data_IF_338220030740
#
_entry.id   IF_338220030740
#
_cell.length_a   1.000
_cell.length_b   1.000
_cell.length_c   1.000
_cell.angle_alpha   90.00
_cell.angle_beta   90.00
_cell.angle_gamma   90.00
#
_symmetry.space_group_name_H-M   'P 1'
#
loop_
_entity.id
_entity.type
_entity.pdbx_description
1 polymer ?
#
# COMPACT_ATOMS: atom_id res chain seq x y z
N UNK A 1 -2.64 -17.60 -33.31
CA UNK A 1 -3.18 -18.69 -32.29
C UNK A 1 -1.77 -19.01 -30.82
N UNK A 2 -1.61 -18.50 -30.34
CA UNK A 2 -0.88 -18.53 -28.90
C UNK A 2 -1.66 -18.43 -27.49
N UNK A 3 -1.74 -19.27 -27.36
CA UNK A 3 -2.64 -19.92 -25.79
C UNK A 3 -1.51 -19.19 -24.91
N UNK A 4 -1.66 -18.33 -23.87
CA UNK A 4 -0.93 -17.69 -22.63
C UNK A 4 -1.76 -18.44 -21.70
N UNK A 5 -1.22 -19.88 -21.31
CA UNK A 5 -1.89 -20.12 -19.74
C UNK A 5 -1.47 -18.95 -18.57
N UNK A 6 -2.05 -18.75 -18.03
CA UNK A 6 -2.21 -18.22 -16.74
C UNK A 6 -2.22 -19.37 -15.52
N UNK A 7 -0.87 -19.18 -15.09
CA UNK A 7 -0.39 -20.34 -14.36
C UNK A 7 -1.30 -20.18 -12.84
N UNK A 8 -1.86 -21.05 -12.02
CA UNK A 8 -2.41 -21.33 -10.45
C UNK A 8 -2.73 -20.00 -10.21
N UNK A 9 -3.83 -19.54 -10.18
CA UNK A 9 -4.61 -19.52 -9.18
C UNK A 9 -4.83 -20.39 -7.83
N UNK A 10 -4.06 -19.44 -6.69
CA UNK A 10 -3.91 -20.39 -5.54
C UNK A 10 -4.84 -20.77 -5.08
N UNK A 11 -4.85 -22.02 -4.88
CA UNK A 11 -5.25 -23.44 -4.27
C UNK A 11 -4.63 -23.66 -2.92
N UNK A 12 -5.26 -23.31 -1.57
CA UNK A 12 -4.16 -23.83 -0.29
C UNK A 12 -4.01 -25.17 -0.56
N UNK A 13 -3.13 -25.63 -0.41
CA UNK A 13 -2.92 -26.77 0.31
C UNK A 13 -3.37 -28.00 0.98
N UNK A 14 -4.43 -28.29 0.72
CA UNK A 14 -5.43 -29.70 1.19
C UNK A 14 -4.48 -29.95 2.00
N UNK A 15 -3.98 -30.21 2.49
CA UNK A 15 -3.08 -31.06 3.55
C UNK A 15 -2.99 -30.69 4.91
N UNK A 16 -2.87 -29.01 5.34
CA UNK A 16 -3.05 -28.52 6.57
C UNK A 16 -4.49 -28.13 7.50
N UNK A 17 -5.63 -28.53 6.84
CA UNK A 17 -6.98 -28.54 7.55
C UNK A 17 -7.32 -29.83 8.34
N UNK A 18 -6.69 -30.54 9.06
CA UNK A 18 -6.78 -31.60 9.87
C UNK A 18 -5.90 -31.56 11.14
N UNK A 19 -6.90 -31.03 12.24
CA UNK A 19 -7.07 -30.76 13.50
C UNK A 19 -6.87 -29.63 14.30
N UNK A 20 -7.95 -29.16 14.60
CA UNK A 20 -8.57 -27.41 14.92
C UNK A 20 -9.82 -28.13 14.93
N UNK A 21 -10.44 -29.09 16.00
CA UNK A 21 -12.10 -28.52 16.00
C UNK A 21 -12.47 -27.68 16.60
N UNK A 22 -13.11 -26.21 15.32
CA UNK A 22 -13.85 -25.37 16.29
C UNK A 22 -15.47 -26.01 16.02
N UNK A 23 -15.72 -25.36 16.67
CA UNK A 23 -17.59 -25.92 17.23
C UNK A 23 -18.38 -25.27 15.81
N UNK A 24 -19.34 -25.92 14.85
CA UNK A 24 -19.95 -25.46 13.85
C UNK A 24 -21.32 -24.43 14.11
N UNK A 25 -21.59 -23.01 13.48
CA UNK A 25 -22.58 -22.53 14.24
C UNK A 25 -23.15 -21.81 12.58
N UNK A 26 -22.43 -22.52 11.00
CA UNK A 26 -22.87 -22.48 9.70
C UNK A 26 -22.99 -22.93 9.32
N UNK A 27 -23.78 -23.89 8.49
CA UNK A 27 -24.10 -25.30 7.45
C UNK A 27 -23.20 -24.12 6.49
N UNK A 28 -21.97 -24.71 5.84
CA UNK A 28 -21.55 -24.16 4.61
C UNK A 28 -21.57 -25.29 3.69
N UNK A 29 -22.69 -25.64 2.86
CA UNK A 29 -22.99 -25.93 1.44
C UNK A 29 -21.28 -25.57 0.83
N UNK A 30 -20.79 -26.42 -0.25
CA UNK A 30 -19.45 -26.61 -1.03
C UNK A 30 -19.62 -25.34 -1.91
N UNK A 31 -19.13 -24.10 -1.77
CA UNK A 31 -18.53 -23.20 -2.99
C UNK A 31 -17.27 -23.69 -3.00
N UNK A 32 -16.59 -23.62 -4.12
CA UNK A 32 -15.26 -23.62 -4.20
C UNK A 32 -14.96 -22.05 -4.63
N UNK A 33 -15.72 -21.19 -4.05
CA UNK A 33 -15.19 -20.31 -4.76
C UNK A 33 -14.18 -19.11 -3.37
N UNK A 34 -13.36 -18.43 -3.90
CA UNK A 34 -12.20 -17.99 -3.28
C UNK A 34 -12.61 -16.49 -2.77
N UNK A 35 -12.87 -16.14 -1.91
CA UNK A 35 -13.54 -14.45 -1.42
C UNK A 35 -12.63 -13.48 -2.49
N UNK A 36 -13.06 -12.20 -2.46
CA UNK A 36 -12.15 -11.00 -3.15
C UNK A 36 -11.42 -10.79 -2.37
N UNK A 37 -11.53 -10.90 -1.27
CA UNK A 37 -10.33 -9.97 -0.24
C UNK A 37 -9.32 -10.71 -0.24
N UNK A 38 -9.00 -12.20 -0.23
CA UNK A 38 -8.35 -13.24 -1.12
C UNK A 38 -7.12 -13.36 -1.85
N UNK A 39 -8.05 -12.25 -3.01
CA UNK A 39 -7.46 -12.22 -4.16
C UNK A 39 -6.80 -10.99 -4.10
N UNK A 40 -6.99 -9.89 -4.32
CA UNK A 40 -6.66 -8.55 -3.85
C UNK A 40 -4.92 -8.83 -3.34
N UNK A 41 -3.97 -8.05 -3.83
CA UNK A 41 -2.99 -7.60 -3.36
C UNK A 41 -2.75 -7.12 -2.33
N UNK A 42 -2.44 -7.19 -0.55
CA UNK A 42 -1.96 -6.21 -0.12
C UNK A 42 -0.39 -5.38 0.02
N UNK A 43 -1.15 -4.30 -0.37
CA UNK A 43 0.01 -3.17 -0.49
C UNK A 43 0.46 -2.44 0.70
N UNK A 44 1.64 -2.33 1.06
CA UNK A 44 2.37 -1.92 2.15
C UNK A 44 2.00 -2.79 3.47
N UNK A 45 1.64 -3.79 3.41
CA UNK A 45 2.15 -4.70 4.14
C UNK A 45 3.52 -5.51 4.42
N UNK A 46 3.53 -5.76 5.81
CA UNK A 46 5.07 -6.02 5.90
C UNK A 46 4.77 -7.50 5.75
N UNK A 47 6.19 -8.15 4.97
CA UNK A 47 6.19 -9.67 4.76
C UNK A 47 6.36 -10.80 5.59
N UNK A 48 6.29 -10.79 6.72
CA UNK A 48 5.90 -11.63 7.46
C UNK A 48 4.74 -11.40 8.27
N UNK A 49 4.02 -10.38 7.82
CA UNK A 49 2.82 -10.30 8.77
C UNK A 49 1.97 -10.84 7.83
N UNK A 50 2.38 -10.96 6.24
CA UNK A 50 1.20 -11.18 5.28
C UNK A 50 1.13 -12.72 5.12
N UNK A 51 0.97 -13.80 6.19
CA UNK A 51 0.89 -14.86 6.23
C UNK A 51 -0.24 -14.87 6.78
N UNK A 52 -0.13 -14.05 7.92
CA UNK A 52 -1.18 -14.16 9.56
C UNK A 52 -2.17 -13.25 8.86
N UNK A 53 -2.68 -12.65 7.94
CA UNK A 53 -3.52 -11.97 7.59
C UNK A 53 -4.40 -12.90 6.67
N UNK A 54 -4.38 -14.13 6.46
CA UNK A 54 -4.90 -15.12 6.10
C UNK A 54 -5.03 -16.16 6.71
N UNK A 55 -4.12 -16.52 8.08
CA UNK A 55 -4.71 -17.33 9.33
C UNK A 55 -5.96 -16.50 9.83
N UNK A 56 -6.06 -16.15 9.41
CA UNK A 56 -7.80 -15.41 10.61
C UNK A 56 -8.78 -15.48 9.59
N UNK A 57 -9.85 -16.22 9.95
CA UNK A 57 -11.49 -16.06 9.06
C UNK A 57 -11.89 -14.78 9.19
N UNK A 58 -11.19 -14.12 8.24
CA UNK A 58 -11.91 -12.20 8.14
C UNK A 58 -13.00 -12.65 7.16
N UNK A 59 -14.41 -11.76 7.83
CA UNK A 59 -15.90 -11.96 6.83
C UNK A 59 -15.69 -10.65 6.09
N UNK A 60 -15.79 -10.65 4.59
CA UNK A 60 -16.16 -10.14 3.72
C UNK A 60 -17.08 -10.13 2.82
N UNK A 61 -17.77 -10.90 3.23
CA UNK A 61 -19.09 -11.79 2.63
C UNK A 61 -19.98 -10.04 1.70
N UNK A 62 -20.30 -9.40 2.48
CA UNK A 62 -20.39 -7.73 2.19
C UNK A 62 -19.43 -7.21 0.83
N UNK A 63 -18.61 -7.19 1.06
CA UNK A 63 -17.65 -7.05 -0.27
C UNK A 63 -17.90 -7.57 -1.83
N UNK A 64 -17.93 -9.03 -1.85
CA UNK A 64 -18.67 -10.09 -2.32
C UNK A 64 -19.99 -9.67 -3.03
N UNK A 65 -20.83 -9.41 -1.89
CA UNK A 65 -22.02 -8.91 -2.65
C UNK A 65 -22.46 -7.65 -3.04
N UNK A 66 -21.43 -6.69 -2.73
CA UNK A 66 -21.33 -5.12 -3.07
C UNK A 66 -20.52 -5.30 -4.82
N UNK A 67 -19.59 -5.97 -5.12
CA UNK A 67 -18.81 -6.30 -6.11
C UNK A 67 -19.99 -6.59 -7.15
N UNK A 68 -20.34 -8.18 -6.90
CA UNK A 68 -21.70 -8.34 -7.71
C UNK A 68 -22.77 -7.16 -8.02
N UNK A 69 -23.31 -5.89 -7.09
CA UNK A 69 -23.98 -5.42 -7.77
C UNK A 69 -23.09 -3.94 -8.15
N UNK A 70 -22.01 -3.61 -8.28
CA UNK A 70 -20.80 -2.83 -9.26
C UNK A 70 -21.01 -3.52 -10.43
N UNK A 71 -20.57 -4.76 -10.79
CA UNK A 71 -20.96 -5.26 -12.43
C UNK A 71 -22.28 -5.00 -12.74
N UNK A 72 -23.45 -5.27 -12.32
CA UNK A 72 -24.71 -5.06 -12.81
C UNK A 72 -25.40 -3.13 -12.92
N UNK A 73 -24.32 -2.77 -12.35
CA UNK A 73 -24.76 -1.39 -12.28
C UNK A 73 -24.48 -0.76 -14.06
N UNK A 74 -25.92 -0.42 -14.45
CA UNK A 74 -25.46 0.31 -16.00
C UNK A 74 -24.36 1.91 -15.78
N UNK A 75 -23.24 1.71 -15.66
CA UNK A 75 -22.64 3.34 -15.32
C UNK A 75 -21.11 2.90 -16.68
N UNK A 76 -20.82 3.73 -16.60
CA UNK A 76 -19.64 4.65 -17.25
C UNK A 76 -17.86 4.37 -16.27
N UNK A 77 -18.71 4.07 -14.62
CA UNK A 77 -17.42 3.94 -13.85
C UNK A 77 -16.90 2.48 -13.95
N UNK A 78 -15.60 2.09 -13.20
CA UNK A 78 -14.57 0.67 -13.25
C UNK A 78 -14.41 1.38 -11.72
N UNK A 79 -13.93 -0.01 -11.11
CA UNK A 79 -13.96 -0.15 -9.85
C UNK A 79 -12.01 -0.72 -9.51
N UNK A 80 -11.42 -0.24 -9.30
CA UNK A 80 -10.17 -0.66 -8.76
C UNK A 80 -10.09 -1.08 -7.41
N UNK A 81 -9.53 -2.68 -7.22
CA UNK A 81 -9.58 -3.22 -5.69
C UNK A 81 -8.11 -2.98 -5.60
N UNK A 82 -7.65 -2.67 -4.27
CA UNK A 82 -6.14 -3.36 -3.99
C UNK A 82 -6.61 -3.27 -2.27
N UNK A 83 -5.89 -4.21 -1.58
CA UNK A 83 -5.38 -4.56 -0.10
C UNK A 83 -4.59 -3.91 0.61
N UNK A 84 -4.34 -3.45 1.66
CA UNK A 84 -3.78 -2.91 3.17
C UNK A 84 -4.00 -3.85 4.13
N UNK A 85 -3.09 -3.43 5.02
CA UNK A 85 -3.46 -4.17 6.49
C UNK A 85 -3.16 -3.01 7.37
N UNK A 86 -3.72 -2.88 8.36
CA UNK A 86 -4.24 -2.05 9.39
C UNK A 86 -3.66 -2.91 10.68
N UNK A 87 -2.45 -2.99 11.40
CA UNK A 87 -2.19 -3.99 12.45
C UNK A 87 -2.66 -3.00 13.61
N UNK A 88 -3.40 -3.78 14.72
CA UNK A 88 -4.27 -3.21 15.84
C UNK A 88 -3.82 -4.01 17.09
N UNK A 89 -4.08 -3.81 17.87
CA UNK A 89 -4.05 -4.07 19.61
C UNK A 89 -5.48 -4.42 19.47
N UNK A 90 -5.94 -5.81 19.86
CA UNK A 90 -7.46 -6.51 19.67
C UNK A 90 -7.64 -7.49 20.67
N UNK A 91 -8.71 -7.42 21.46
CA UNK A 91 -8.92 -8.01 22.52
C UNK A 91 -9.63 -9.82 21.90
N UNK A 92 -8.44 -10.68 21.55
CA UNK A 92 -9.20 -11.90 21.69
C UNK A 92 -8.93 -13.00 22.16
N UNK A 93 -9.91 -14.41 22.24
CA UNK A 93 -9.20 -15.15 23.53
C UNK A 93 -8.71 -14.93 24.81
N UNK A 94 -9.57 -13.80 25.10
CA UNK A 94 -9.12 -13.26 26.36
C UNK A 94 -7.79 -12.75 27.14
N UNK A 95 -7.20 -12.69 25.58
CA UNK A 95 -5.71 -11.94 25.46
C UNK A 95 -5.88 -10.61 24.23
N UNK A 96 -4.80 -9.81 24.72
CA UNK A 96 -4.16 -8.76 23.54
C UNK A 96 -3.65 -9.34 22.90
N UNK A 97 -3.99 -9.16 21.61
CA UNK A 97 -2.91 -10.12 20.16
C UNK A 97 -2.89 -8.73 19.29
N UNK A 98 -1.77 -8.28 19.00
CA UNK A 98 -2.05 -7.57 17.41
C UNK A 98 -2.38 -8.21 16.47
N UNK A 99 -2.96 -7.76 15.82
CA UNK A 99 -3.63 -8.75 14.75
C UNK A 99 -3.64 -7.65 13.52
N UNK A 100 -2.77 -8.18 11.98
CA UNK A 100 -2.61 -7.10 10.93
C UNK A 100 -4.01 -7.38 10.46
N UNK A 101 -5.24 -6.67 10.52
CA UNK A 101 -6.42 -6.31 10.24
C UNK A 101 -6.05 -6.12 8.60
N UNK A 102 -7.20 -6.91 7.57
CA UNK A 102 -6.71 -6.41 6.42
C UNK A 102 -7.88 -5.62 5.64
N UNK A 103 -7.71 -4.53 4.99
CA UNK A 103 -8.77 -3.68 4.24
C UNK A 103 -8.50 -3.63 3.11
N UNK A 104 -9.56 -3.72 2.18
CA UNK A 104 -10.03 -3.56 1.23
C UNK A 104 -10.53 -2.40 0.47
N UNK A 105 -9.35 -1.65 -0.28
CA UNK A 105 -10.08 -0.28 -0.88
C UNK A 105 -10.64 -0.93 -2.21
N UNK A 106 -11.71 -0.01 -2.55
CA UNK A 106 -12.31 0.02 -3.61
C UNK A 106 -12.14 1.69 -4.46
N UNK A 107 -12.06 1.93 -5.47
CA UNK A 107 -11.68 2.72 -6.01
C UNK A 107 -12.53 2.87 -7.12
N UNK A 108 -13.68 3.76 -7.59
CA UNK A 108 -14.75 4.08 -8.60
C UNK A 108 -14.08 5.40 -9.32
N UNK A 109 -13.93 4.70 -10.72
CA UNK A 109 -13.47 5.53 -11.88
C UNK A 109 -13.76 5.74 -13.03
N UNK A 110 -13.93 7.00 -13.90
CA UNK A 110 -14.37 6.98 -14.88
C UNK A 110 -13.23 6.41 -16.05
N UNK A 111 -12.22 6.49 -15.62
CA UNK A 111 -10.37 6.24 -16.57
C UNK A 111 -9.53 5.48 -14.81
N UNK A 112 -8.90 4.85 -15.36
CA UNK A 112 -7.94 4.10 -14.86
C UNK A 112 -7.06 4.75 -13.55
N UNK A 113 -7.18 4.32 -12.57
CA UNK A 113 -6.13 5.28 -11.62
C UNK A 113 -4.71 4.84 -12.32
N UNK A 114 -4.11 6.28 -12.02
CA UNK A 114 -2.27 5.99 -12.56
C UNK A 114 -2.06 4.80 -12.14
N UNK A 115 -1.19 4.48 -13.13
CA UNK A 115 -0.39 2.68 -12.97
C UNK A 115 0.75 3.13 -12.20
N UNK A 116 0.91 3.73 -11.41
CA UNK A 116 1.89 4.51 -10.33
C UNK A 116 1.64 3.57 -8.94
N UNK A 117 3.49 3.41 -8.43
CA UNK A 117 3.49 3.76 -7.26
C UNK A 117 4.34 4.43 -6.44
N UNK A 118 4.24 4.87 -5.00
CA UNK A 118 4.62 5.60 -4.20
C UNK A 118 5.32 4.32 -3.09
N UNK A 119 7.02 4.71 -3.03
CA UNK A 119 7.80 3.78 -2.62
C UNK A 119 8.33 4.72 -1.78
N UNK A 120 7.85 4.82 0.00
CA UNK A 120 8.56 5.56 1.30
C UNK A 120 9.21 4.40 2.68
N UNK A 121 10.32 4.82 2.50
CA UNK A 121 10.42 4.17 3.66
C UNK A 121 10.66 4.92 4.90
N UNK A 122 10.50 4.31 6.08
CA UNK A 122 10.68 5.00 7.38
C UNK A 122 12.35 4.99 7.13
N UNK A 123 13.03 4.40 6.72
CA UNK A 123 14.58 4.25 6.71
C UNK A 123 15.07 5.30 5.45
N UNK A 124 14.25 5.73 4.54
CA UNK A 124 14.67 6.34 3.52
C UNK A 124 14.17 7.83 3.13
N UNK A 125 15.27 8.30 3.19
CA UNK A 125 14.92 9.61 3.48
C UNK A 125 14.28 10.58 2.49
N UNK A 126 14.23 9.67 1.14
CA UNK A 126 13.18 9.96 -0.14
C UNK A 126 12.05 9.25 -0.95
N UNK A 127 11.30 10.30 -1.49
CA UNK A 127 9.94 9.37 -1.76
C UNK A 127 10.40 8.97 -3.21
N UNK A 128 9.55 8.13 -3.90
CA UNK A 128 10.23 7.47 -5.13
C UNK A 128 8.76 6.95 -5.60
N UNK A 129 8.29 7.79 -6.98
CA UNK A 129 7.35 7.67 -7.68
C UNK A 129 7.72 6.96 -9.12
N UNK A 130 7.06 5.71 -9.10
CA UNK A 130 7.76 4.88 -9.99
C UNK A 130 6.26 4.11 -10.96
N UNK A 131 6.48 3.41 -12.16
CA UNK A 131 5.43 2.77 -12.46
C UNK A 131 5.59 1.04 -12.08
N UNK A 132 3.36 1.17 -11.45
CA UNK A 132 3.43 -0.28 -10.91
C UNK A 132 4.20 -1.45 -11.56
N UNK A 133 4.20 -1.59 -12.61
CA UNK A 133 5.82 -2.68 -13.48
C UNK A 133 6.77 -2.85 -13.10
N UNK A 134 7.46 -1.49 -13.04
CA UNK A 134 8.73 -1.87 -11.86
C UNK A 134 8.55 -2.23 -10.94
N UNK A 135 7.81 -2.60 -10.19
CA UNK A 135 7.55 -3.64 -8.74
C UNK A 135 7.04 -4.99 -9.38
N UNK A 136 6.59 -5.17 -10.72
CA UNK A 136 6.02 -6.13 -10.74
C UNK A 136 4.17 -6.10 -10.39
N UNK A 137 3.57 -5.27 -9.89
CA UNK A 137 2.32 -5.08 -9.98
C UNK A 137 1.69 -4.16 -11.00
N UNK A 138 0.38 -4.91 -11.08
CA UNK A 138 -0.72 -4.12 -12.52
C UNK A 138 -1.99 -4.55 -11.57
N UNK A 139 -3.15 -3.96 -12.49
CA UNK A 139 -4.49 -4.19 -11.90
C UNK A 139 -4.66 -5.03 -13.34
N UNK A 140 -5.12 -6.11 -13.00
CA UNK A 140 -5.76 -7.18 -13.44
C UNK A 140 -7.15 -7.47 -13.42
N UNK A 141 -8.10 -7.56 -14.69
CA UNK A 141 -9.68 -7.80 -14.81
C UNK A 141 -9.94 -9.20 -13.53
N UNK A 142 -11.03 -8.46 -12.63
CA UNK A 142 -10.96 -9.86 -11.43
C UNK A 142 -12.13 -10.54 -12.46
N UNK A 143 -11.26 -12.36 -12.02
CA UNK A 143 -11.88 -13.59 -12.35
C UNK A 143 -13.13 -13.69 -11.93
N UNK A 144 -14.30 -13.45 -12.42
CA UNK A 144 -15.58 -14.03 -11.61
C UNK A 144 -16.40 -15.28 -12.12
N UNK A 145 -15.86 -16.11 -12.91
CA UNK A 145 -15.92 -17.49 -12.69
C UNK A 145 -16.39 -18.30 -12.09
N UNK A 146 -15.81 -18.44 -10.49
CA UNK A 146 -16.03 -19.27 -9.30
C UNK A 146 -17.11 -18.25 -8.41
N UNK A 147 -17.28 -17.09 -8.80
CA UNK A 147 -18.61 -16.46 -7.91
C UNK A 147 -19.66 -16.99 -8.74
N UNK A 148 -20.26 -17.55 -7.78
CA UNK A 148 -21.19 -18.92 -8.04
C UNK A 148 -22.35 -17.94 -8.70
N UNK A 149 -22.95 -18.42 -10.31
CA UNK A 149 -23.95 -18.13 -10.57
C UNK A 149 -24.83 -18.41 -10.72
N UNK A 150 -25.38 -18.34 -9.49
CA UNK A 150 -26.42 -20.02 -9.26
C UNK A 150 -27.83 -19.13 -9.39
N UNK A 151 -27.87 -17.86 -10.20
CA UNK A 151 -29.20 -17.46 -11.01
C UNK A 151 -28.54 -17.02 -12.53
N UNK A 152 -28.14 -17.44 -13.26
CA UNK A 152 -27.08 -17.38 -14.42
C UNK A 152 -27.47 -18.69 -15.44
N UNK A 153 -28.31 -19.04 -15.88
CA UNK A 153 -28.18 -20.23 -17.12
C UNK A 153 -26.88 -20.26 -18.24
N UNK A 154 -25.77 -20.92 -18.55
CA UNK A 154 -25.23 -20.08 -19.46
C UNK A 154 -25.70 -20.19 -21.38
N UNK A 155 -25.64 -18.92 -21.56
CA UNK A 155 -25.87 -18.96 -22.49
C UNK A 155 -24.56 -18.42 -23.54
N UNK A 156 -24.33 -19.07 -24.79
CA UNK A 156 -23.05 -18.24 -25.97
C UNK A 156 -23.17 -16.65 -25.69
N UNK A 157 -24.46 -15.88 -25.32
CA UNK A 157 -24.49 -14.31 -25.14
C UNK A 157 -23.59 -13.88 -24.00
N UNK A 158 -24.10 -14.66 -23.28
CA UNK A 158 -23.44 -14.61 -21.44
C UNK A 158 -21.46 -14.14 -21.56
N UNK A 159 -21.23 -15.69 -22.31
CA UNK A 159 -19.53 -15.34 -22.15
C UNK A 159 -19.15 -14.11 -23.06
N UNK A 160 -19.53 -13.34 -23.87
CA UNK A 160 -18.93 -12.07 -24.34
C UNK A 160 -19.62 -10.98 -23.54
N UNK A 161 -21.04 -11.16 -22.45
CA UNK A 161 -21.31 -10.20 -21.71
C UNK A 161 -20.38 -10.55 -20.02
N UNK A 162 -19.87 -11.57 -19.69
CA UNK A 162 -18.63 -12.04 -18.92
C UNK A 162 -17.31 -11.28 -19.41
N UNK A 163 -16.99 -11.38 -20.45
CA UNK A 163 -15.70 -10.78 -21.05
C UNK A 163 -15.81 -8.98 -20.64
N UNK A 164 -17.01 -8.35 -20.97
CA UNK A 164 -17.27 -7.52 -21.17
C UNK A 164 -17.21 -6.81 -19.65
N UNK A 165 -17.90 -7.81 -18.59
CA UNK A 165 -17.78 -7.38 -17.29
C UNK A 165 -16.50 -7.50 -16.58
N UNK A 166 -15.82 -8.35 -16.75
CA UNK A 166 -14.57 -8.45 -15.93
C UNK A 166 -13.85 -7.36 -16.17
N UNK A 167 -13.82 -6.49 -17.17
CA UNK A 167 -12.86 -5.41 -17.39
C UNK A 167 -13.38 -3.98 -16.57
N UNK A 168 -14.66 -4.15 -16.07
CA UNK A 168 -15.04 -3.25 -15.31
C UNK A 168 -14.59 -3.15 -13.97
N UNK A 169 -14.47 -4.58 -13.13
CA UNK A 169 -13.51 -4.47 -11.45
C UNK A 169 -12.65 -5.09 -12.17
N UNK A 170 -10.97 -4.27 -11.46
CA UNK A 170 -10.25 -4.54 -11.35
C UNK A 170 -9.44 -4.69 -9.90
N UNK A 171 -8.60 -5.47 -9.92
CA UNK A 171 -7.60 -6.31 -8.70
C UNK A 171 -6.69 -5.75 -9.17
N UNK A 172 -5.66 -5.08 -7.86
CA UNK A 172 -4.06 -5.31 -7.94
C UNK A 172 -3.82 -6.67 -7.42
N UNK A 173 -2.59 -7.29 -8.73
CA UNK A 173 -1.83 -8.20 -8.02
C UNK A 173 -0.21 -7.76 -8.01
N UNK A 174 0.19 -9.11 -7.22
CA UNK A 174 1.81 -8.88 -7.74
C UNK A 174 2.09 -9.95 -8.84
N UNK A 175 2.67 -9.98 -9.67
CA UNK A 175 3.17 -11.07 -10.43
C UNK A 175 4.44 -12.04 -10.28
N UNK A 176 5.30 -11.18 -9.22
CA UNK A 176 5.97 -12.26 -8.25
C UNK A 176 5.07 -13.53 -7.39
N UNK A 177 6.06 -15.04 -7.76
CA UNK A 177 5.48 -15.71 -6.76
C UNK A 177 6.09 -15.36 -5.13
N UNK A 178 5.36 -15.75 -4.12
CA UNK A 178 5.41 -15.77 -2.82
C UNK A 178 7.10 -16.39 -2.68
N UNK A 179 6.89 -17.65 -3.20
CA UNK A 179 8.44 -18.50 -2.86
C UNK A 179 9.52 -17.59 -3.71
N UNK A 180 9.39 -16.44 -4.42
CA UNK A 180 10.35 -16.30 -5.42
C UNK A 180 10.75 -14.73 -4.11
N UNK A 181 9.97 -14.35 -4.23
CA UNK A 181 9.90 -12.96 -2.88
C UNK A 181 10.52 -12.84 -1.92
N UNK A 182 10.57 -14.47 -1.29
CA UNK A 182 11.45 -14.55 -0.20
C UNK A 182 12.82 -15.33 -0.46
N UNK A 183 12.99 -15.04 -1.34
CA UNK A 183 14.34 -15.51 -2.13
C UNK A 183 15.19 -14.21 -2.44
N UNK A 184 14.40 -12.94 -2.35
CA UNK A 184 15.30 -11.59 -2.39
C UNK A 184 15.94 -11.04 -1.05
N UNK A 185 16.88 -10.43 -1.45
CA UNK A 185 17.38 -9.97 -0.52
C UNK A 185 16.38 -8.64 0.34
N UNK A 186 17.17 -8.43 1.61
CA UNK A 186 16.52 -8.04 2.96
C UNK A 186 16.18 -6.40 1.93
N UNK A 187 16.53 -6.13 1.40
CA UNK A 187 16.14 -4.66 0.72
C UNK A 187 15.45 -4.76 -0.30
N UNK A 188 15.15 -5.25 -1.17
CA UNK A 188 14.72 -5.63 -1.95
C UNK A 188 13.26 -5.74 -1.65
N UNK A 189 13.26 -7.12 -0.59
CA UNK A 189 11.96 -7.30 0.09
C UNK A 189 11.47 -5.84 0.68
N UNK A 190 11.87 -5.13 1.65
CA UNK A 190 11.65 -3.72 2.44
C UNK A 190 10.84 -3.05 1.15
N UNK A 191 11.81 -3.38 0.01
CA UNK A 191 10.91 -2.09 -1.13
C UNK A 191 8.78 -2.79 -0.95
N UNK A 192 9.04 -4.01 -1.03
CA UNK A 192 7.22 -4.17 -0.97
C UNK A 192 7.05 -3.37 0.24
N UNK A 193 7.00 -3.84 1.59
CA UNK A 193 6.59 -3.12 2.29
C UNK A 193 5.95 -1.85 2.64
N UNK A 194 6.84 -0.86 1.83
CA UNK A 194 6.67 0.56 1.69
C UNK A 194 6.01 0.87 0.50
N UNK A 195 5.61 0.06 -0.95
CA UNK A 195 4.63 0.44 -1.67
C UNK A 195 3.10 0.71 -1.43
N UNK A 196 2.90 1.48 -1.96
CA UNK A 196 1.26 2.51 -1.89
C UNK A 196 1.46 3.21 -3.20
N UNK A 197 -0.41 2.39 -4.07
CA UNK A 197 -0.64 2.46 -4.76
C UNK A 197 -0.93 4.56 -4.56
N UNK A 198 -0.51 5.01 -5.90
CA UNK A 198 -0.09 6.82 -6.06
C UNK A 198 -1.73 6.68 -6.83
N UNK A 199 -2.47 8.34 -6.77
CA UNK A 199 -3.24 9.06 -6.86
C UNK A 199 -3.11 10.22 -7.38
N UNK A 200 -3.24 11.24 -8.29
CA UNK A 200 -3.47 12.31 -8.67
C UNK A 200 -4.64 13.21 -8.36
N UNK A 201 -5.21 13.36 -6.93
CA UNK A 201 -5.73 14.26 -6.64
C UNK A 201 -5.69 15.31 -5.94
N UNK A 202 -5.39 16.30 -7.59
CA UNK A 202 -5.18 17.90 -7.16
C UNK A 202 -5.20 18.42 -5.96
N UNK A 203 -6.71 18.25 -5.36
CA UNK A 203 -7.05 18.87 -3.80
C UNK A 203 -6.42 18.31 -2.61
N UNK A 204 -6.26 16.96 -2.45
CA UNK A 204 -4.97 16.82 -1.69
C UNK A 204 -3.56 17.37 -1.71
N UNK A 205 -3.17 17.72 -2.89
CA UNK A 205 -1.85 18.23 -3.26
C UNK A 205 -1.74 19.77 -2.57
N UNK A 206 -2.80 20.51 -2.57
CA UNK A 206 -2.81 21.86 -1.93
C UNK A 206 -2.47 21.69 -0.23
N UNK A 207 -3.17 20.88 0.23
CA UNK A 207 -3.26 20.65 1.37
C UNK A 207 -1.80 19.67 1.86
N UNK A 208 -1.20 19.08 0.91
CA UNK A 208 0.29 18.41 1.32
C UNK A 208 1.12 19.43 1.35
N UNK A 209 1.24 20.73 1.24
CA UNK A 209 1.74 21.99 1.30
C UNK A 209 1.64 22.82 2.71
N UNK A 210 0.46 22.00 3.55
CA UNK A 210 0.74 22.32 4.26
C UNK A 210 0.28 21.48 5.75
N UNK A 211 -0.15 20.61 5.62
CA UNK A 211 -0.72 18.98 6.50
C UNK A 211 0.41 17.63 6.13
N UNK A 212 1.26 17.74 5.11
CA UNK A 212 2.41 17.00 5.21
C UNK A 212 3.46 17.42 5.55
N UNK A 213 4.11 17.18 6.71
CA UNK A 213 4.66 17.11 7.40
C UNK A 213 6.32 17.06 6.12
N UNK A 214 6.56 17.73 5.43
CA UNK A 214 7.83 17.56 4.78
C UNK A 214 8.80 17.40 5.31
N UNK A 215 9.60 16.07 5.42
CA UNK A 215 10.64 15.12 6.32
C UNK A 215 11.72 16.40 5.94
N UNK A 216 11.75 17.20 7.31
CA UNK A 216 12.76 18.00 6.75
C UNK A 216 14.33 17.65 8.08
N UNK A 217 14.11 15.75 8.21
CA UNK A 217 14.60 15.27 8.62
C UNK A 217 15.73 15.22 7.23
N UNK A 218 17.60 15.04 8.19
CA UNK A 218 18.42 14.39 6.87
C UNK A 218 19.55 13.79 7.84
N UNK A 219 19.12 12.20 7.48
CA UNK A 219 20.17 11.13 8.30
C UNK A 219 21.42 10.95 6.99
N UNK A 220 22.83 10.69 7.88
CA UNK A 220 23.79 10.41 7.35
C UNK A 220 24.65 10.21 7.87
N UNK A 221 25.85 9.78 7.31
CA UNK A 221 27.60 9.08 7.95
C UNK A 221 28.42 10.07 7.68
N UNK A 222 28.66 10.70 8.78
CA UNK A 222 29.85 11.78 8.47
C UNK A 222 31.21 11.28 8.93
N UNK A 223 32.17 11.31 7.60
CA UNK A 223 33.87 10.79 8.31
C UNK A 223 33.97 12.09 9.24
N UNK A 224 35.00 11.64 10.54
CA UNK A 224 35.37 12.31 11.45
C UNK A 224 36.94 12.41 11.30
N UNK A 225 37.38 13.33 11.15
CA UNK A 225 39.15 13.89 11.46
C UNK A 225 40.20 13.03 12.27
N UNK A 226 39.20 13.06 13.80
CA UNK A 226 39.78 12.53 14.98
C UNK A 226 39.32 10.63 15.20
N UNK A 227 38.28 10.13 14.27
CA UNK A 227 38.73 9.14 14.29
C UNK A 227 38.72 8.15 12.31
N UNK A 228 39.61 8.73 11.53
CA UNK A 228 39.35 7.63 10.33
C UNK A 228 39.25 6.74 10.24
N UNK A 229 37.95 6.45 9.69
CA UNK A 229 37.63 5.31 9.41
C UNK A 229 36.19 4.59 10.10
N UNK A 230 36.23 5.56 11.94
CA UNK A 230 34.47 5.27 12.20
C UNK A 230 33.88 6.93 12.03
N UNK A 231 32.78 6.20 11.10
CA UNK A 231 31.91 7.42 11.08
C UNK A 231 30.75 7.74 11.73
N UNK A 232 30.71 9.01 12.16
CA UNK A 232 29.05 9.49 12.94
C UNK A 232 28.29 9.18 12.16
N UNK A 233 26.65 8.70 12.94
CA UNK A 233 25.46 8.42 12.34
C UNK A 233 25.23 9.67 12.56
N UNK A 234 24.41 10.70 12.07
CA UNK A 234 23.32 11.54 12.31
C UNK A 234 22.04 11.90 11.91
N UNK A 235 21.15 12.69 12.79
CA UNK A 235 19.54 13.03 12.20
C UNK A 235 19.66 14.09 12.73
N UNK A 236 19.20 15.40 11.49
CA UNK A 236 19.29 16.14 11.74
C UNK A 236 18.01 16.89 10.84
N UNK A 237 16.97 17.62 12.02
CA UNK A 237 16.26 18.51 11.52
C UNK A 237 16.08 19.74 11.30
N UNK A 238 16.20 20.14 9.66
CA UNK A 238 16.72 21.71 9.38
C UNK A 238 15.65 22.78 9.75
N UNK A 239 14.40 22.69 10.32
CA UNK A 239 13.50 23.12 10.94
C UNK A 239 13.29 22.95 11.97
N UNK A 240 13.50 21.79 12.58
CA UNK A 240 13.75 22.21 14.28
C UNK A 240 14.59 22.09 15.21
N UNK A 241 16.06 21.73 14.37
CA UNK A 241 17.28 21.86 14.96
C UNK A 241 18.07 23.03 14.49
N UNK A 242 18.72 23.24 15.68
CA UNK A 242 19.93 24.90 15.77
C UNK A 242 21.51 23.78 15.38
N UNK A 243 21.86 24.02 13.77
CA UNK A 243 23.13 23.37 13.07
C UNK A 243 24.08 22.97 14.61
N UNK A 244 24.25 24.59 14.56
CA UNK A 244 25.53 24.33 15.76
C UNK A 244 25.66 23.97 16.96
N UNK A 245 24.20 23.88 17.75
CA UNK A 245 23.59 23.51 18.93
C UNK A 245 24.16 21.76 19.06
N UNK A 246 23.35 21.09 17.36
CA UNK A 246 23.33 19.56 17.51
C UNK A 246 24.96 19.65 17.04
N UNK A 247 25.50 20.08 16.05
CA UNK A 247 26.76 19.49 16.28
C UNK A 247 27.70 19.36 17.56
N UNK A 248 27.68 20.40 18.32
CA UNK A 248 27.69 20.41 19.76
C UNK A 248 27.54 19.19 20.69
N UNK A 249 26.14 19.01 20.75
CA UNK A 249 25.50 17.76 21.19
C UNK A 249 25.82 16.47 20.73
N UNK A 250 26.25 16.02 19.14
CA UNK A 250 26.35 15.57 18.44
C UNK A 250 27.95 14.92 19.30
N UNK A 251 29.06 15.92 18.96
CA UNK A 251 30.68 15.90 19.43
C UNK A 251 30.27 15.21 20.79
N UNK A 252 29.37 15.53 21.74
CA UNK A 252 29.72 15.47 22.91
C UNK A 252 28.98 14.27 23.56
N UNK A 253 27.93 13.24 22.80
CA UNK A 253 27.29 12.37 22.46
C UNK A 253 28.37 11.08 21.98
N UNK A 254 29.07 11.51 21.08
CA UNK A 254 30.40 10.32 20.46
C UNK A 254 31.50 10.45 21.04
N UNK A 255 31.73 11.39 22.13
CA UNK A 255 33.00 11.25 22.81
C UNK A 255 33.96 11.90 22.70
N UNK A 256 33.70 13.09 21.42
CA UNK A 256 34.79 13.54 20.34
C UNK A 256 35.32 15.03 20.66
N UNK A 257 36.06 15.25 20.27
CA UNK A 257 37.01 16.63 20.62
C UNK A 257 36.08 17.97 20.26
N UNK A 258 35.39 18.98 20.70
CA UNK A 258 34.95 19.81 20.16
C UNK A 258 35.84 21.04 19.28
N UNK A 259 36.58 20.15 18.69
CA UNK A 259 37.48 20.92 17.45
C UNK A 259 37.08 21.55 16.24
N UNK A 260 37.45 22.48 15.58
CA UNK A 260 37.55 23.06 14.00
C UNK A 260 37.13 22.21 13.16
N UNK A 261 38.10 21.47 13.34
CA UNK A 261 38.15 20.21 12.06
C UNK A 261 37.05 19.24 12.23
N UNK A 262 36.66 18.61 13.51
CA UNK A 262 35.51 17.32 13.57
C UNK A 262 34.54 18.32 13.33
N UNK A 263 33.70 19.68 13.87
CA UNK A 263 32.71 20.93 13.51
C UNK A 263 32.32 20.51 12.18
N UNK A 264 33.52 21.15 11.18
CA UNK A 264 33.77 21.71 9.89
C UNK A 264 33.13 20.54 8.89
N UNK A 265 33.99 19.13 9.67
CA UNK A 265 33.86 17.89 8.80
C UNK A 265 32.06 17.69 9.17
N UNK A 266 31.67 18.00 10.11
CA UNK A 266 30.27 17.05 10.40
C UNK A 266 29.19 18.72 9.75
N UNK A 267 29.48 19.69 9.95
CA UNK A 267 28.30 20.86 9.08
C UNK A 267 28.68 20.78 7.50
N UNK A 268 29.84 20.48 7.44
CA UNK A 268 29.96 20.00 5.57
C UNK A 268 29.06 18.96 5.48
N UNK A 269 28.91 18.00 5.95
CA UNK A 269 28.07 16.53 5.43
C UNK A 269 26.71 16.76 5.80
N UNK A 270 26.64 17.52 7.10
CA UNK A 270 24.92 17.43 7.47
C UNK A 270 24.25 18.96 5.97
N UNK A 271 25.08 19.88 5.87
CA UNK A 271 24.59 20.94 4.92
C UNK A 271 24.68 20.49 3.30
N UNK A 272 25.61 19.48 3.07
CA UNK A 272 25.20 18.95 1.67
C UNK A 272 23.97 17.79 1.52
N UNK A 273 23.90 16.96 2.73
CA UNK A 273 22.62 16.09 3.52
C UNK A 273 21.38 17.19 2.92
N UNK A 274 21.35 18.01 3.31
CA UNK A 274 20.44 19.47 3.19
C UNK A 274 20.29 19.83 1.90
N UNK A 275 21.18 19.95 1.61
CA UNK A 275 21.10 20.72 0.06
C UNK A 275 20.50 19.43 -1.11
N UNK A 276 21.41 18.38 -0.71
CA UNK A 276 20.83 17.19 -1.71
C UNK A 276 19.06 16.80 -1.35
N UNK A 277 18.78 16.77 -0.08
CA UNK A 277 17.10 16.61 0.19
C UNK A 277 16.29 17.78 -0.43
N UNK A 278 16.83 19.02 -0.43
CA UNK A 278 16.37 20.34 -0.97
C UNK A 278 15.82 20.09 -2.24
N UNK A 279 16.77 19.61 -3.37
CA UNK A 279 17.05 19.34 -3.91
C UNK A 279 16.04 18.71 -5.01
N UNK A 280 16.09 17.46 -4.11
CA UNK A 280 15.13 16.40 -4.44
C UNK A 280 13.93 16.80 -4.21
N UNK A 281 13.43 17.07 -3.24
CA UNK A 281 11.64 17.65 -2.79
C UNK A 281 11.51 18.88 -3.96
N UNK A 282 12.31 19.78 -4.44
CA UNK A 282 11.95 20.37 -5.17
C UNK A 282 11.78 19.49 -6.47
N UNK A 283 12.90 18.86 -6.83
CA UNK A 283 12.57 17.50 -8.27
C UNK A 283 10.76 17.26 -8.49
N UNK A 284 10.74 16.49 -6.68
CA UNK A 284 9.55 15.95 -6.74
C UNK A 284 8.04 16.68 -6.65
N UNK A 285 8.38 18.15 -6.33
CA UNK A 285 7.16 19.20 -6.62
C UNK A 285 7.42 19.55 -7.99
N UNK A 286 7.82 19.72 -9.14
CA UNK A 286 8.55 19.66 -10.61
C UNK A 286 7.81 18.68 -10.72
N UNK A 287 8.38 16.72 -10.51
CA UNK A 287 7.52 16.28 -11.61
C UNK A 287 5.99 16.28 -11.10
N UNK A 288 5.90 16.45 -10.27
CA UNK A 288 4.11 16.01 -9.36
C UNK A 288 3.14 17.16 -10.34
N UNK A 289 3.63 18.38 -10.37
CA UNK A 289 3.70 19.71 -11.34
C UNK A 289 3.23 19.35 -12.66
N UNK A 290 3.92 18.89 -13.61
CA UNK A 290 4.42 17.97 -15.08
C UNK A 290 3.04 16.92 -15.08
N UNK A 291 3.05 16.15 -13.98
CA UNK A 291 2.34 14.95 -14.43
C UNK A 291 0.67 15.59 -14.05
N UNK A 292 0.12 16.77 -13.37
CA UNK A 292 -0.71 16.98 -13.16
C UNK A 292 -1.20 18.02 -14.17
N UNK A 293 -0.40 18.39 -14.86
CA UNK A 293 -0.26 19.43 -16.21
C UNK A 293 -0.66 18.47 -17.70
N UNK A 294 0.04 17.36 -17.52
CA UNK A 294 -0.25 16.37 -18.35
C UNK A 294 -1.43 15.87 -18.74
N UNK A 295 -2.37 16.34 -17.63
CA UNK A 295 -3.75 15.10 -17.19
C UNK A 295 -4.69 16.17 -18.32
N UNK A 296 -5.35 15.06 -19.41
CA UNK A 296 -6.40 14.84 -19.83
C UNK A 296 -7.57 15.66 -19.38
N UNK A 297 -8.60 16.10 -20.09
CA UNK A 297 -9.60 16.76 -19.13
C UNK A 297 -10.47 15.44 -18.75
N UNK A 298 -10.45 14.27 -19.47
CA UNK A 298 -11.36 13.53 -19.10
C UNK A 298 -10.58 12.73 -17.62
N UNK A 299 -9.26 12.53 -17.65
CA UNK A 299 -8.49 12.24 -15.92
C UNK A 299 -9.04 13.06 -15.27
N UNK A 300 -8.59 14.54 -15.78
CA UNK A 300 -8.78 15.94 -14.74
C UNK A 300 -10.25 15.41 -13.60
N UNK A 301 -11.10 15.23 -14.60
CA UNK A 301 -12.50 14.87 -14.31
C UNK A 301 -12.65 13.94 -13.60
N UNK A 302 -12.29 12.76 -14.03
CA UNK A 302 -12.57 11.60 -13.16
C UNK A 302 -11.60 11.18 -12.07
N UNK A 303 -10.66 11.89 -11.84
CA UNK A 303 -9.95 11.74 -10.83
C UNK A 303 -10.18 12.93 -9.42
N UNK A 304 -10.88 13.86 -10.16
CA UNK A 304 -11.92 14.75 -8.84
C UNK A 304 -13.63 14.42 -8.37
N UNK A 305 -14.02 13.58 -9.28
CA UNK A 305 -15.22 13.05 -9.51
C UNK A 305 -14.92 11.35 -8.79
N UNK A 306 -13.35 10.74 -8.51
CA UNK A 306 -13.43 8.97 -7.81
C UNK A 306 -13.64 9.43 -6.12
N UNK A 307 -14.51 8.42 -6.22
CA UNK A 307 -15.15 7.86 -5.21
C UNK A 307 -13.83 6.71 -4.52
N UNK A 308 -14.11 6.57 -3.05
CA UNK A 308 -12.86 5.83 -2.33
C UNK A 308 -14.06 5.25 -1.24
N UNK A 309 -13.89 3.95 -1.37
CA UNK A 309 -14.82 3.03 -0.58
C UNK A 309 -13.99 2.23 0.51
N UNK A 310 -13.72 2.05 1.65
CA UNK A 310 -12.75 1.30 2.42
C UNK A 310 -13.51 0.29 3.27
N UNK A 311 -13.31 -1.03 2.95
CA UNK A 311 -14.17 -2.41 3.29
C UNK A 311 -12.97 -2.45 4.71
N UNK A 312 -13.75 -2.67 5.82
CA UNK A 312 -13.09 -3.36 6.80
C UNK A 312 -13.91 -4.92 7.05
N UNK A 313 -13.42 -6.16 7.97
CA UNK A 313 -13.71 -7.12 8.09
C UNK A 313 -15.47 -7.10 8.99
N UNK A 314 -16.58 -8.11 9.08
CA UNK A 314 -17.13 -7.62 9.26
C UNK A 314 -17.59 -8.96 10.62
N UNK A 315 -16.34 -9.14 11.16
CA UNK A 315 -16.43 -10.14 12.31
C UNK A 315 -16.79 -9.68 13.40
N UNK A 316 -17.70 -10.70 14.38
CA UNK A 316 -18.56 -10.16 15.38
C UNK A 316 -17.19 -9.93 16.39
N UNK A 317 -16.22 -10.93 16.90
CA UNK A 317 -15.39 -10.99 17.26
C UNK A 317 -14.04 -11.39 16.40
N UNK A 318 -12.79 -10.55 16.73
CA UNK A 318 -12.59 -9.27 17.80
C UNK A 318 -13.10 -7.97 17.68
N UNK A 319 -14.15 -7.87 18.00
CA UNK A 319 -14.34 -6.25 17.45
C UNK A 319 -14.17 -4.92 17.24
N UNK A 320 -13.88 -4.77 15.91
CA UNK A 320 -12.88 -4.08 15.21
C UNK A 320 -13.54 -2.44 14.92
N UNK A 321 -14.76 -2.30 15.39
CA UNK A 321 -15.62 -0.96 14.82
C UNK A 321 -15.32 0.12 15.25
N UNK A 322 -14.66 0.46 16.74
CA UNK A 322 -13.94 1.42 16.78
C UNK A 322 -12.64 1.89 16.48
N UNK A 323 -11.82 0.82 15.61
CA UNK A 323 -10.70 0.74 15.00
C UNK A 323 -10.28 1.04 13.34
N UNK A 324 -11.85 1.49 12.91
CA UNK A 324 -12.17 1.56 11.76
C UNK A 324 -11.19 3.04 11.37
N UNK A 325 -10.64 3.14 10.87
CA UNK A 325 -9.98 4.49 9.94
C UNK A 325 -11.02 5.00 8.87
N UNK A 326 -10.98 6.24 7.83
CA UNK A 326 -10.94 7.03 6.76
C UNK A 326 -9.80 6.36 6.17
N UNK A 327 -8.68 7.09 6.68
CA UNK A 327 -7.34 7.10 5.66
C UNK A 327 -7.06 6.03 5.21
N UNK A 328 -6.46 6.55 4.09
CA UNK A 328 -6.11 5.28 3.07
C UNK A 328 -4.62 4.94 2.36
N UNK A 329 -3.89 6.45 2.02
CA UNK A 329 -2.89 6.84 2.24
C UNK A 329 -2.51 7.79 1.92
N UNK A 330 -1.41 8.44 2.00
CA UNK A 330 -1.25 9.79 1.69
C UNK A 330 -1.44 9.79 0.35
N UNK A 331 -1.41 9.26 -0.75
CA UNK A 331 -2.02 9.93 -2.26
C UNK A 331 -3.69 9.61 -2.27
N UNK A 332 -4.12 8.84 -1.56
CA UNK A 332 -5.93 8.52 -1.60
C UNK A 332 -6.36 9.42 -0.81
N UNK A 333 -5.72 9.83 0.47
CA UNK A 333 -6.51 10.73 1.90
C UNK A 333 -7.42 9.74 2.37
N UNK A 334 -8.29 10.67 2.80
CA UNK A 334 -9.35 9.66 3.48
C UNK A 334 -10.50 9.43 2.40
N UNK A 335 -11.00 7.78 2.38
CA UNK A 335 -11.75 7.09 1.92
C UNK A 335 -13.38 8.15 2.12
N UNK A 336 -14.50 7.90 1.11
CA UNK A 336 -15.53 8.85 0.93
C UNK A 336 -16.26 8.21 1.90
N UNK A 337 -16.24 6.54 2.09
CA UNK A 337 -17.21 5.76 2.63
C UNK A 337 -16.69 5.02 3.20
N UNK A 338 -16.87 3.96 4.50
CA UNK A 338 -16.17 3.32 4.85
C UNK A 338 -17.47 1.83 5.26
N UNK A 339 -16.90 0.98 4.91
CA UNK A 339 -17.68 -0.47 5.19
C UNK A 339 -17.56 -1.20 6.54
#
# INVERSE_FOLDING_TARGET
MTCSYVLDAYTPCRETMKEGALVDGSEHTGSSFTPIWRRVFFVGTEWDQIDEVYRFPWDFSHLDRDVVQFLQEPSAFRWYLFGATEPQLVHWQQQETVLPIPVVVVVQSKVPPPALVGIKSVQRTTEQVVPMRAVKMEFFPLDVSEMDAHNLTPSKKKLETQQRVTDRVQILQCEQRRSSLRALSAERLHRYDYVLPYALRAELQQDANTDLVVDTTVDGIAEIPERPGQPVLFEFDWEMDILEEYITELLESESLANTEANRTALRQTIQQAIQQRQAALRAEQSARERRLQAMTPAERESYQSMRVIKYYPQNREPSIQALKTAFVNRYYGKADEIR
#
